data_IF_803231859729
#
_entry.id   IF_803231859729
#
_cell.length_a   1.000
_cell.length_b   1.000
_cell.length_c   1.000
_cell.angle_alpha   90.00
_cell.angle_beta   90.00
_cell.angle_gamma   90.00
#
_symmetry.space_group_name_H-M   'P 1'
#
loop_
_entity.id
_entity.type
_entity.pdbx_description
1 polymer ?
#
# COMPACT_ATOMS: atom_id res chain seq x y z
N UNK A 1 -17.74 -13.31 16.33
CA UNK A 1 -16.62 -13.52 16.60
C UNK A 1 -15.95 -14.02 15.24
N UNK A 2 -14.99 -13.06 15.10
CA UNK A 2 -15.15 -13.05 13.37
C UNK A 2 -13.77 -13.79 13.09
N UNK A 3 -14.39 -14.83 12.27
CA UNK A 3 -13.12 -14.92 11.36
C UNK A 3 -11.98 -14.71 11.16
N UNK A 4 -12.13 -13.67 10.19
CA UNK A 4 -11.15 -13.33 9.43
C UNK A 4 -10.54 -11.96 10.27
N UNK A 5 -11.43 -11.20 10.66
CA UNK A 5 -11.33 -9.84 11.57
C UNK A 5 -10.14 -9.96 12.68
N UNK A 6 -10.05 -11.63 13.67
CA UNK A 6 -9.12 -11.58 14.60
C UNK A 6 -8.30 -12.38 14.15
N UNK A 7 -7.71 -12.39 12.82
CA UNK A 7 -6.66 -12.62 12.76
C UNK A 7 -5.72 -11.51 12.22
N UNK A 8 -6.48 -10.23 11.69
CA UNK A 8 -6.07 -9.09 11.57
C UNK A 8 -4.97 -8.75 12.90
N UNK A 9 -3.57 -8.07 12.43
CA UNK A 9 -2.95 -7.58 13.63
C UNK A 9 -3.73 -6.15 14.40
N UNK A 10 -3.84 -6.32 15.74
CA UNK A 10 -4.82 -5.82 16.84
C UNK A 10 -4.44 -4.06 16.24
N UNK A 11 -2.98 -3.52 15.90
CA UNK A 11 -3.12 -2.27 15.40
C UNK A 11 -3.55 -1.43 13.86
N UNK A 12 -4.27 -2.56 13.21
CA UNK A 12 -4.70 -2.45 11.99
C UNK A 12 -6.63 -2.55 12.28
N UNK A 13 -6.87 -3.69 13.19
CA UNK A 13 -8.40 -3.64 13.18
C UNK A 13 -9.09 -2.49 13.25
N UNK A 14 -8.59 -1.51 14.00
CA UNK A 14 -9.16 -0.56 13.66
C UNK A 14 -9.27 0.52 12.74
N UNK A 15 -8.63 0.06 11.62
CA UNK A 15 -8.76 0.66 10.73
C UNK A 15 -9.47 0.16 9.52
N UNK A 16 -9.59 -0.94 9.32
CA UNK A 16 -10.47 -2.03 8.86
C UNK A 16 -11.58 -1.63 9.17
N UNK A 17 -11.97 -1.63 10.19
CA UNK A 17 -13.70 -0.68 10.92
C UNK A 17 -14.02 0.44 10.48
N UNK A 18 -13.02 1.29 10.35
CA UNK A 18 -13.57 2.28 9.31
C UNK A 18 -13.56 2.37 8.08
N UNK A 19 -12.72 1.32 6.93
CA UNK A 19 -12.67 1.26 5.87
C UNK A 19 -14.23 0.40 5.82
N UNK A 20 -14.55 -0.45 6.62
CA UNK A 20 -16.11 -0.37 6.48
C UNK A 20 -16.96 0.22 6.57
N UNK A 21 -16.73 1.29 7.12
CA UNK A 21 -17.69 2.34 7.20
C UNK A 21 -17.92 3.30 6.10
N UNK A 22 -16.51 3.20 5.21
CA UNK A 22 -16.38 4.29 4.03
C UNK A 22 -16.67 3.24 2.69
N UNK A 23 -16.54 2.34 2.93
CA UNK A 23 -16.71 0.97 1.84
C UNK A 23 -17.83 1.32 0.69
N UNK A 24 -19.36 1.73 1.36
CA UNK A 24 -20.12 2.21 0.91
C UNK A 24 -20.89 0.49 1.11
N UNK A 25 -20.77 -0.22 2.06
CA UNK A 25 -20.93 -1.81 2.42
C UNK A 25 -21.79 -1.48 3.56
N UNK A 26 -22.70 -2.21 3.63
CA UNK A 26 -23.40 -2.59 5.08
C UNK A 26 -22.94 -2.36 6.53
N UNK A 27 -22.85 -1.40 7.13
CA UNK A 27 -21.79 -1.43 8.55
C UNK A 27 -22.65 -2.77 9.49
N UNK A 28 -21.91 -3.80 9.08
CA UNK A 28 -22.26 -5.19 10.11
C UNK A 28 -21.31 -6.42 9.93
N UNK A 29 -21.69 -7.51 11.07
CA UNK A 29 -20.33 -7.82 10.69
C UNK A 29 -19.90 -8.70 9.58
N UNK A 30 -20.79 -8.92 8.74
CA UNK A 30 -21.11 -10.00 7.34
C UNK A 30 -19.78 -8.72 6.49
N UNK A 31 -19.97 -7.66 6.37
CA UNK A 31 -19.08 -6.57 5.50
C UNK A 31 -17.59 -6.12 6.00
N UNK A 32 -17.81 -6.22 7.20
CA UNK A 32 -16.66 -6.59 8.38
C UNK A 32 -15.69 -7.93 7.82
N UNK A 33 -16.24 -8.72 8.01
CA UNK A 33 -15.63 -9.84 7.54
C UNK A 33 -14.85 -9.87 6.17
N UNK A 34 -15.81 -9.64 5.46
CA UNK A 34 -15.54 -9.99 3.68
C UNK A 34 -14.38 -8.44 3.92
N UNK A 35 -14.19 -7.42 4.76
CA UNK A 35 -12.77 -6.80 4.21
C UNK A 35 -12.19 -7.33 4.98
N UNK A 36 -11.79 -7.41 6.14
CA UNK A 36 -10.75 -8.51 6.85
C UNK A 36 -10.36 -9.61 5.96
N UNK A 37 -11.21 -10.54 5.30
CA UNK A 37 -10.57 -11.50 4.30
C UNK A 37 -10.08 -10.64 3.14
N UNK A 38 -10.52 -9.80 2.49
CA UNK A 38 -9.94 -9.32 1.09
C UNK A 38 -8.38 -7.90 1.84
N UNK A 39 -8.72 -8.20 3.00
CA UNK A 39 -7.38 -7.54 3.80
C UNK A 39 -5.99 -8.37 3.81
N UNK A 40 -6.41 -9.69 4.20
CA UNK A 40 -5.42 -10.75 4.35
C UNK A 40 -5.03 -11.17 3.46
N UNK A 41 -5.82 -11.44 2.03
CA UNK A 41 -5.20 -11.72 1.16
C UNK A 41 -4.58 -10.91 0.09
N UNK A 42 -4.68 -9.64 0.10
CA UNK A 42 -3.96 -8.65 -0.43
C UNK A 42 -2.49 -8.56 0.25
N UNK A 43 -2.46 -8.47 1.77
CA UNK A 43 -0.99 -8.40 2.39
C UNK A 43 -0.30 -9.78 1.63
N UNK A 44 -0.92 -10.93 2.12
CA UNK A 44 -0.36 -12.18 1.24
C UNK A 44 0.31 -12.23 -0.10
N UNK A 45 -0.62 -12.02 -1.16
CA UNK A 45 -0.20 -11.49 -2.18
C UNK A 45 0.83 -10.00 -2.73
N UNK A 46 0.68 -9.56 -1.72
CA UNK A 46 1.69 -8.51 -1.51
C UNK A 46 2.94 -9.05 -1.10
N UNK A 47 3.51 -9.50 0.17
CA UNK A 47 4.23 -10.90 0.19
C UNK A 47 4.90 -11.50 -0.20
N UNK A 48 4.25 -12.07 -1.05
CA UNK A 48 4.35 -13.39 -1.96
C UNK A 48 5.48 -12.45 -3.14
N UNK A 49 4.46 -11.05 -3.71
CA UNK A 49 5.43 -10.68 -4.73
C UNK A 49 6.53 -10.12 -4.70
N UNK A 50 6.96 -9.53 -3.27
CA UNK A 50 8.06 -9.08 -2.84
C UNK A 50 9.06 -10.27 -2.90
N UNK A 51 9.36 -11.56 -2.16
CA UNK A 51 9.77 -12.49 -2.45
C UNK A 51 10.19 -12.66 -3.77
N UNK A 52 8.83 -12.82 -4.62
CA UNK A 52 9.29 -13.03 -6.32
C UNK A 52 10.49 -12.13 -6.66
N UNK A 53 9.82 -11.07 -5.94
CA UNK A 53 10.95 -9.83 -6.94
C UNK A 53 12.35 -9.35 -6.15
N UNK A 54 12.86 -10.33 -4.85
CA UNK A 54 13.34 -10.32 -3.93
C UNK A 54 13.91 -9.02 -3.85
N UNK A 55 12.64 -7.96 -3.42
CA UNK A 55 12.49 -6.95 -2.59
C UNK A 55 13.03 -7.13 -1.13
N UNK A 56 13.98 -6.29 -0.12
CA UNK A 56 14.15 -6.48 0.94
C UNK A 56 12.98 -5.84 1.86
N UNK A 57 12.81 -6.37 2.97
CA UNK A 57 11.53 -5.82 3.74
C UNK A 57 12.50 -4.92 4.98
N UNK A 58 12.11 -3.91 5.23
CA UNK A 58 12.62 -2.87 6.17
C UNK A 58 11.78 -1.93 6.99
N UNK A 59 12.48 -2.01 8.24
CA UNK A 59 11.39 -1.09 9.80
C UNK A 59 11.60 0.31 9.20
N UNK A 60 12.39 1.03 8.62
CA UNK A 60 12.17 2.25 8.69
C UNK A 60 13.45 2.65 6.94
N UNK A 61 12.66 3.27 6.32
CA UNK A 61 13.57 3.67 5.21
C UNK A 61 13.55 5.72 5.52
N UNK A 62 15.60 5.97 5.14
CA UNK A 62 15.69 7.01 5.50
C UNK A 62 15.20 7.92 4.18
N UNK A 63 15.19 9.26 4.33
CA UNK A 63 14.38 10.18 3.56
C UNK A 63 15.81 10.12 2.32
N UNK A 64 16.84 10.26 3.03
CA UNK A 64 18.38 10.31 1.49
C UNK A 64 18.98 8.58 1.12
N UNK A 65 18.04 7.97 1.48
CA UNK A 65 18.16 6.48 1.17
C UNK A 65 18.21 6.45 -0.59
N UNK A 66 19.00 6.06 -1.68
CA UNK A 66 18.75 6.26 -3.21
C UNK A 66 18.07 5.67 -3.43
N UNK A 67 17.86 4.37 -2.91
CA UNK A 67 16.55 3.60 -3.75
C UNK A 67 15.07 4.19 -3.81
N UNK A 68 14.41 2.82 -4.70
CA UNK A 68 13.08 3.31 -4.77
C UNK A 68 12.23 1.84 -3.40
N UNK A 69 11.20 2.66 -2.55
CA UNK A 69 10.18 1.76 -1.70
C UNK A 69 9.00 1.55 -2.35
N UNK A 70 8.50 0.40 -2.23
CA UNK A 70 7.04 -0.06 -2.10
C UNK A 70 6.62 0.28 -0.41
N UNK A 71 5.21 0.80 -0.33
CA UNK A 71 5.10 0.56 0.85
C UNK A 71 3.56 -0.24 0.67
N UNK A 72 2.82 -1.06 1.60
CA UNK A 72 1.67 -1.75 2.03
C UNK A 72 1.10 -0.96 3.11
N UNK A 73 -0.29 0.15 3.12
CA UNK A 73 -0.69 0.54 4.05
C UNK A 73 -1.54 0.16 4.85
N UNK A 74 -1.90 0.26 6.16
CA UNK A 74 -3.33 -0.37 7.24
C UNK A 74 -4.46 -0.25 6.00
N UNK A 75 -4.52 0.65 5.20
CA UNK A 75 -5.81 0.89 4.32
C UNK A 75 -6.06 -0.76 3.30
N UNK A 76 -4.73 -1.33 2.90
CA UNK A 76 -4.66 -1.58 2.01
C UNK A 76 -4.28 -1.00 0.59
N UNK A 77 -3.77 -0.04 1.06
CA UNK A 77 -3.12 0.88 0.23
C UNK A 77 -2.00 1.04 -0.89
N UNK A 78 -1.42 0.91 -1.89
CA UNK A 78 0.11 0.30 -2.12
C UNK A 78 0.59 1.89 -2.44
N UNK A 79 1.96 2.10 -1.79
CA UNK A 79 2.52 3.39 -2.00
C UNK A 79 3.72 3.01 -2.72
N UNK A 80 3.99 3.58 -3.61
CA UNK A 80 5.74 3.36 -4.48
C UNK A 80 6.32 4.58 -4.81
N UNK A 81 7.22 4.81 -4.30
CA UNK A 81 8.21 5.98 -3.90
C UNK A 81 9.42 5.54 -5.12
N UNK A 82 9.47 6.04 -6.43
CA UNK A 82 10.94 5.84 -7.03
C UNK A 82 12.10 6.11 -6.49
N UNK A 83 12.92 5.98 -6.79
CA UNK A 83 14.85 5.75 -6.58
C UNK A 83 15.13 7.41 -6.64
N UNK A 84 16.01 8.06 -5.62
CA UNK A 84 16.11 9.04 -5.83
C UNK A 84 16.66 9.66 -7.21
N UNK A 85 16.42 10.80 -7.57
CA UNK A 85 16.95 11.02 -8.94
C UNK A 85 17.05 12.87 -9.08
N UNK A 86 18.14 13.28 -9.72
CA UNK A 86 18.40 15.43 -9.75
C UNK A 86 17.33 15.89 -8.83
N UNK A 87 17.18 15.57 -7.79
CA UNK A 87 16.45 15.83 -6.42
C UNK A 87 14.77 15.83 -6.69
N UNK A 88 14.59 14.97 -6.93
CA UNK A 88 12.57 14.51 -7.02
C UNK A 88 12.45 12.71 -7.13
N UNK A 89 11.48 12.46 -6.59
CA UNK A 89 11.09 10.88 -6.83
C UNK A 89 9.73 10.98 -7.58
N UNK A 90 9.32 9.89 -8.01
CA UNK A 90 8.21 9.70 -8.67
C UNK A 90 7.27 8.74 -7.69
N UNK A 91 6.10 9.23 -7.35
CA UNK A 91 5.26 8.77 -6.18
C UNK A 91 4.14 8.68 -7.17
N UNK A 92 3.63 7.08 -7.31
CA UNK A 92 2.67 6.79 -7.14
C UNK A 92 1.91 5.91 -5.80
N UNK A 93 0.58 6.50 -5.67
CA UNK A 93 -0.19 6.11 -5.04
C UNK A 93 -1.55 5.59 -5.15
N UNK A 94 -2.24 4.36 -5.03
CA UNK A 94 -3.26 3.60 -5.43
C UNK A 94 -4.14 2.89 -4.01
N UNK A 95 -5.21 3.50 -4.01
CA UNK A 95 -6.53 3.82 -2.79
C UNK A 95 -7.24 2.47 -3.69
N UNK A 96 -6.75 1.15 -3.45
CA UNK A 96 -7.18 -0.07 -3.90
C UNK A 96 -9.01 -0.31 -3.18
N UNK A 97 -9.79 0.49 -4.18
CA UNK A 97 -11.27 0.61 -4.24
C UNK A 97 -12.22 0.81 -3.12
N UNK A 98 -11.57 0.48 -1.76
CA UNK A 98 -12.67 0.39 -0.97
C UNK A 98 -13.13 1.36 -0.35
N UNK A 99 -12.45 2.57 -0.14
CA UNK A 99 -12.62 3.83 0.07
C UNK A 99 -13.52 4.92 -1.07
N UNK A 100 -14.40 4.86 -0.84
CA UNK A 100 -15.15 6.47 -1.70
C UNK A 100 -14.73 7.44 -1.53
N UNK A 101 -14.01 8.08 -0.36
CA UNK A 101 -13.46 9.31 0.18
C UNK A 101 -12.03 9.67 -0.22
N UNK A 102 -11.48 8.73 -0.88
CA UNK A 102 -9.54 9.39 -1.64
C UNK A 102 -10.06 8.78 -2.48
N UNK A 103 -9.35 9.63 -4.11
CA UNK A 103 -8.86 8.94 -5.20
C UNK A 103 -8.56 7.48 -5.70
N UNK A 104 -9.06 7.09 -6.15
CA UNK A 104 -8.53 5.44 -6.85
C UNK A 104 -7.27 5.18 -7.08
N UNK A 105 -6.61 6.48 -8.03
CA UNK A 105 -5.07 6.45 -7.90
C UNK A 105 -4.49 8.04 -7.90
N UNK A 106 -3.59 8.15 -7.74
CA UNK A 106 -2.57 9.43 -7.58
C UNK A 106 -1.27 9.34 -7.96
N UNK A 107 -0.97 9.71 -9.49
CA UNK A 107 0.47 9.59 -9.64
C UNK A 107 1.13 11.04 -10.11
N UNK A 108 1.93 11.26 -9.43
CA UNK A 108 2.54 12.75 -9.14
C UNK A 108 4.03 12.58 -9.33
N UNK A 109 4.67 13.16 -9.54
CA UNK A 109 6.09 14.17 -9.58
C UNK A 109 6.07 14.57 -8.20
N UNK A 110 6.73 14.04 -6.72
CA UNK A 110 6.96 14.45 -5.68
C UNK A 110 8.31 14.89 -5.60
N UNK A 111 8.46 16.31 -5.16
CA UNK A 111 10.15 16.74 -4.99
C UNK A 111 10.42 15.99 -3.78
N UNK A 112 10.03 15.91 -2.71
CA UNK A 112 10.89 14.90 -1.68
C UNK A 112 9.60 14.22 -0.75
N UNK A 113 10.46 13.40 0.05
CA UNK A 113 9.72 13.16 1.10
C UNK A 113 9.99 13.75 2.27
N UNK A 114 8.95 14.42 3.18
CA UNK A 114 9.33 15.41 4.54
C UNK A 114 10.26 14.67 5.50
N UNK A 115 10.37 13.45 5.56
CA UNK A 115 10.54 12.76 6.77
C UNK A 115 11.10 11.24 6.43
N UNK A 116 11.67 10.71 7.49
CA UNK A 116 12.27 9.52 6.80
C UNK A 116 10.60 8.64 7.12
N UNK A 117 10.58 7.11 6.58
CA UNK A 117 9.21 6.62 6.79
C UNK A 117 9.10 5.60 7.42
N UNK A 118 8.45 5.09 8.72
CA UNK A 118 8.59 4.00 9.67
C UNK A 118 7.65 3.08 9.60
N UNK A 119 7.23 1.93 9.99
CA UNK A 119 6.52 0.98 9.94
C UNK A 119 5.72 1.75 11.03
N UNK A 120 4.01 2.02 11.04
CA UNK A 120 3.38 2.70 11.54
C UNK A 120 3.13 4.17 11.78
N UNK A 121 4.23 4.63 10.70
CA UNK A 121 4.05 5.98 10.58
C UNK A 121 3.36 6.13 9.40
N UNK A 122 3.04 7.28 8.72
CA UNK A 122 2.23 7.88 7.88
C UNK A 122 3.25 8.41 6.88
N UNK A 123 3.49 8.37 5.68
CA UNK A 123 4.32 8.84 4.46
C UNK A 123 3.77 10.56 4.26
N UNK A 124 4.54 11.17 4.76
CA UNK A 124 4.34 12.81 4.42
C UNK A 124 5.38 13.10 3.37
N UNK A 125 4.88 14.22 2.36
CA UNK A 125 5.15 14.77 1.21
C UNK A 125 5.36 15.89 1.31
N UNK A 126 6.47 16.82 1.22
CA UNK A 126 6.30 18.53 1.01
C UNK A 126 5.71 18.97 0.09
N UNK A 127 5.56 18.27 -1.45
CA UNK A 127 4.39 18.75 -2.35
C UNK A 127 3.57 17.78 -3.20
N UNK A 128 2.67 18.17 -3.72
CA UNK A 128 1.62 17.28 -4.34
C UNK A 128 0.45 17.13 -3.58
N UNK A 129 -0.57 16.82 -4.43
CA UNK A 129 -2.36 16.72 -4.30
C UNK A 129 -2.34 15.44 -3.14
N UNK A 130 -1.63 14.24 -2.68
CA UNK A 130 -1.17 13.46 -1.10
C UNK A 130 -0.44 14.21 -0.55
N UNK A 131 -1.18 14.59 0.47
CA UNK A 131 -0.66 15.07 2.01
C UNK A 131 0.37 13.88 2.73
N UNK A 132 -0.65 13.30 2.75
CA UNK A 132 0.06 11.88 3.66
C UNK A 132 -0.88 10.65 3.46
N UNK A 133 -0.64 9.71 3.85
CA UNK A 133 -0.85 8.22 3.60
C UNK A 133 -1.40 7.30 5.35
N UNK A 134 -2.49 6.49 5.04
CA UNK A 134 -2.64 5.82 6.21
C UNK A 134 -1.41 5.29 6.84
N UNK A 135 -1.29 4.91 7.54
CA UNK A 135 -0.44 4.71 8.61
C UNK A 135 0.48 2.95 7.82
N UNK A 136 1.85 3.06 7.30
CA UNK A 136 2.38 1.95 6.56
C UNK A 136 2.58 0.44 7.38
N UNK A 137 2.23 -0.32 6.95
CA UNK A 137 1.78 -2.06 7.41
C UNK A 137 3.36 -2.57 7.24
N UNK A 138 3.95 -2.43 5.85
CA UNK A 138 5.17 -2.89 5.42
C UNK A 138 6.09 -2.01 4.58
N UNK A 139 7.24 -2.23 5.07
CA UNK A 139 8.49 -1.34 3.35
C UNK A 139 8.79 -2.27 3.38
N UNK A 140 8.76 -1.79 1.67
CA UNK A 140 10.14 -2.78 1.14
C UNK A 140 10.95 -2.16 -0.06
N UNK A 141 12.44 -2.36 -0.16
CA UNK A 141 13.28 -1.29 -0.81
C UNK A 141 13.36 -2.50 -2.33
N UNK A 142 13.96 -2.21 -3.40
CA UNK A 142 14.56 -2.70 -4.32
C UNK A 142 15.98 -2.64 -3.66
N UNK A 143 16.49 -4.33 -4.30
CA UNK A 143 18.04 -4.48 -4.14
C UNK A 143 19.15 -3.69 -3.89
N UNK A 144 20.06 -4.03 -3.01
CA UNK A 144 21.43 -3.11 -3.26
C UNK A 144 21.95 -3.43 -4.75
N UNK A 145 22.44 -2.62 -5.40
CA UNK A 145 23.91 -2.38 -6.70
C UNK A 145 22.66 -1.91 -8.00
N UNK A 146 21.34 -1.88 -7.89
CA UNK A 146 20.26 -1.92 -9.09
C UNK A 146 20.52 -0.03 -9.06
N UNK A 147 20.39 -0.25 -10.83
CA UNK A 147 20.90 1.35 -11.19
C UNK A 147 19.35 1.83 -11.40
N UNK A 148 19.23 3.30 -11.42
CA UNK A 148 18.18 3.55 -11.30
C UNK A 148 16.87 3.37 -11.94
N UNK A 149 17.70 3.00 -13.34
CA UNK A 149 16.05 2.62 -14.32
C UNK A 149 15.62 0.95 -14.33
N UNK A 150 16.56 0.53 -13.66
CA UNK A 150 16.25 -0.73 -13.28
C UNK A 150 15.35 -0.98 -11.93
N UNK A 151 15.63 -0.07 -11.38
CA UNK A 151 14.63 0.21 -9.99
C UNK A 151 13.35 0.78 -10.30
N UNK A 152 13.61 1.59 -11.07
CA UNK A 152 11.74 2.12 -12.05
C UNK A 152 11.09 1.48 -12.40
N UNK A 153 12.35 0.11 -13.26
CA UNK A 153 11.28 -1.10 -14.08
C UNK A 153 10.93 -2.20 -13.10
N UNK A 154 11.55 -2.37 -11.95
CA UNK A 154 11.17 -3.29 -11.15
C UNK A 154 9.89 -3.07 -10.54
N UNK A 155 10.14 -1.34 -9.80
CA UNK A 155 9.37 -1.01 -9.07
C UNK A 155 7.97 -1.38 -9.64
N UNK A 156 7.54 -0.07 -11.33
CA UNK A 156 6.30 -0.27 -12.08
C UNK A 156 6.18 -1.38 -12.05
N UNK A 157 6.94 -3.15 -12.75
CA UNK A 157 6.35 -4.26 -12.94
C UNK A 157 5.48 -4.22 -11.52
N UNK A 158 5.69 -4.65 -10.40
CA UNK A 158 5.58 -5.01 -9.30
C UNK A 158 4.28 -4.74 -8.86
N UNK A 159 4.20 -2.79 -8.81
CA UNK A 159 3.13 -2.19 -8.49
C UNK A 159 1.79 -2.58 -9.72
N UNK A 160 1.83 -2.83 -10.69
CA UNK A 160 1.24 -3.67 -12.06
C UNK A 160 0.81 -4.90 -11.64
N UNK A 161 1.47 -5.39 -11.14
CA UNK A 161 1.17 -6.85 -10.47
C UNK A 161 0.06 -6.49 -9.42
N UNK A 162 0.43 -6.00 -8.54
CA UNK A 162 -0.07 -5.95 -7.33
C UNK A 162 -1.32 -5.26 -7.16
N UNK A 163 -1.74 -4.06 -8.68
CA UNK A 163 -2.99 -3.43 -8.79
C UNK A 163 -3.61 -4.14 -9.04
N UNK A 164 -3.70 -5.09 -10.23
CA UNK A 164 -4.26 -6.19 -10.76
C UNK A 164 -4.90 -7.36 -10.16
N UNK A 165 -3.87 -7.60 -9.38
CA UNK A 165 -4.44 -8.75 -8.23
C UNK A 165 -5.46 -7.96 -6.92
N UNK A 166 -5.49 -6.99 -6.46
CA UNK A 166 -5.83 -6.94 -5.10
C UNK A 166 -7.01 -5.65 -5.88
N UNK A 167 -7.37 -5.29 -7.01
CA UNK A 167 -8.90 -4.95 -7.84
C UNK A 167 -9.45 -6.36 -7.77
N UNK A 168 -9.17 -7.45 -8.45
CA UNK A 168 -9.36 -8.86 -8.65
C UNK A 168 -9.82 -8.89 -6.99
N UNK A 169 -8.94 -9.04 -6.12
CA UNK A 169 -9.11 -9.22 -4.65
C UNK A 169 -11.02 -8.34 -4.42
N UNK A 170 -11.07 -7.31 -4.13
CA UNK A 170 -12.06 -6.49 -4.08
C UNK A 170 -13.11 -7.17 -4.79
N UNK A 171 -13.19 -7.25 -6.21
CA UNK A 171 -14.46 -7.97 -7.40
C UNK A 171 -14.79 -9.16 -6.55
N UNK A 172 -14.19 -10.03 -6.30
CA UNK A 172 -14.14 -11.79 -5.80
C UNK A 172 -14.84 -12.05 -4.19
N UNK A 173 -13.78 -11.24 -3.48
CA UNK A 173 -14.06 -11.64 -2.08
C UNK A 173 -14.67 -10.44 -1.51
N UNK A 174 -14.99 -9.48 -2.45
CA UNK A 174 -15.07 -8.26 -0.70
C UNK A 174 -16.88 -7.55 -1.58
N UNK A 175 -16.98 -7.56 -3.01
CA UNK A 175 -17.97 -7.24 -3.94
C UNK A 175 -19.05 -8.24 -4.53
N UNK A 176 -18.51 -9.47 -4.38
CA UNK A 176 -19.51 -10.88 -4.42
C UNK A 176 -20.45 -10.69 -5.22
N UNK A 177 -20.90 -10.47 -6.21
CA UNK A 177 -22.67 -10.72 -6.65
C UNK A 177 -23.47 -11.64 -6.16
N UNK A 178 -23.79 -11.61 -5.41
CA UNK A 178 -24.89 -13.23 -5.58
C UNK A 178 -26.00 -13.34 -6.43
#
# INVERSE_FOLDING_TARGET
>A
MGYFFDQIPERIQSHIREITKTSGMPDNEESLEKISEGWLEKKRIFEEQIEDSQMEEIESFSKDDDRGLLALTYSGSIVNVGPLSEDARRLEYSSIGLRLDVPDSVIEEVTDLAGDVETGGSIEFESGRLRSTSPIFKITVCEEGLDAEEQIKTLANITQILLDEFINVNKTVIMEEE
#
